data_IF_753506415564
#
_entry.id   IF_753506415564
#
_cell.length_a   1.000
_cell.length_b   1.000
_cell.length_c   1.000
_cell.angle_alpha   90.00
_cell.angle_beta   90.00
_cell.angle_gamma   90.00
#
_symmetry.space_group_name_H-M   'P 1'
#
loop_
_entity.id
_entity.type
_entity.pdbx_description
1 polymer ?
#
# COMPACT_ATOMS: atom_id res chain seq x y z
N UNK A 1 12.99 13.37 -6.93
CA UNK A 1 14.06 13.09 -5.88
C UNK A 1 13.65 11.12 -5.99
N UNK A 2 14.78 10.59 -6.44
CA UNK A 2 15.71 9.26 -6.57
C UNK A 2 15.02 8.82 -4.95
N UNK A 3 14.42 7.73 -4.73
CA UNK A 3 14.12 7.13 -3.41
C UNK A 3 14.82 5.44 -3.65
N UNK A 4 15.95 5.32 -3.09
CA UNK A 4 15.98 3.79 -2.87
C UNK A 4 15.38 3.06 -2.42
N UNK A 5 15.21 2.08 -2.71
CA UNK A 5 13.65 1.04 -1.86
C UNK A 5 14.39 -0.27 -1.79
N UNK A 6 14.50 -1.40 -0.72
CA UNK A 6 14.76 -2.43 -0.37
C UNK A 6 13.98 -3.41 -1.74
N UNK A 7 14.91 -3.99 -2.01
CA UNK A 7 14.72 -5.19 -2.48
C UNK A 7 15.50 -6.62 -2.71
N UNK A 8 14.31 -7.70 -2.78
CA UNK A 8 14.88 -8.84 -2.62
C UNK A 8 16.47 -9.41 -3.93
N UNK A 9 17.49 -9.97 -3.42
CA UNK A 9 18.17 -9.83 -4.39
C UNK A 9 18.37 -11.19 -5.32
N UNK A 10 17.14 -12.22 -4.24
CA UNK A 10 16.72 -13.37 -4.92
C UNK A 10 16.28 -12.79 -6.61
N UNK A 11 16.23 -13.62 -7.22
CA UNK A 11 15.33 -13.62 -8.76
C UNK A 11 14.24 -14.23 -8.32
N UNK A 12 12.94 -13.85 -8.68
CA UNK A 12 11.84 -14.60 -8.81
C UNK A 12 11.84 -15.87 -9.62
N UNK A 13 12.12 -15.46 -11.24
CA UNK A 13 12.54 -16.52 -11.96
C UNK A 13 13.65 -17.87 -11.66
N UNK A 14 14.06 -17.68 -10.44
CA UNK A 14 15.07 -18.87 -9.76
C UNK A 14 14.14 -19.59 -8.64
N UNK A 15 12.82 -18.64 -8.20
CA UNK A 15 12.05 -19.13 -7.05
C UNK A 15 10.54 -19.35 -7.44
N UNK A 16 10.28 -19.26 -8.78
CA UNK A 16 9.16 -19.20 -8.71
C UNK A 16 7.94 -18.82 -8.87
N UNK A 17 8.50 -17.33 -8.25
CA UNK A 17 7.92 -15.95 -7.21
C UNK A 17 8.20 -15.27 -8.04
N UNK A 18 7.15 -14.17 -7.87
CA UNK A 18 7.20 -12.54 -7.34
C UNK A 18 7.83 -12.23 -6.49
N UNK A 19 9.03 -11.11 -6.60
CA UNK A 19 9.30 -10.01 -5.24
C UNK A 19 8.65 -8.70 -5.03
N UNK A 20 7.48 -8.44 -5.04
CA UNK A 20 6.75 -7.10 -4.99
C UNK A 20 6.82 -6.43 -3.38
N UNK A 21 8.10 -5.30 -3.78
CA UNK A 21 7.82 -4.41 -2.19
C UNK A 21 6.30 -3.54 -2.29
N UNK A 22 5.83 -4.03 -1.61
CA UNK A 22 4.42 -3.06 -1.11
C UNK A 22 4.45 -2.70 0.15
N UNK A 23 3.43 -1.84 0.71
CA UNK A 23 3.19 -1.66 1.93
C UNK A 23 3.24 -2.22 3.25
N UNK A 24 1.84 -3.30 3.23
CA UNK A 24 1.62 -4.17 4.21
C UNK A 24 2.34 -4.74 4.96
N UNK A 25 3.57 -6.00 4.87
CA UNK A 25 4.15 -5.70 5.50
C UNK A 25 5.25 -5.33 6.20
N UNK A 26 5.73 -3.64 5.88
CA UNK A 26 6.11 -2.89 6.71
C UNK A 26 5.67 -2.06 7.61
N UNK A 27 3.89 -1.66 6.80
CA UNK A 27 3.08 -1.33 8.12
C UNK A 27 2.84 -2.07 9.38
N UNK A 28 2.44 -3.35 8.86
CA UNK A 28 2.44 -4.55 10.20
C UNK A 28 3.21 -4.96 11.14
N UNK A 29 4.45 -4.88 10.51
CA UNK A 29 5.70 -5.12 11.24
C UNK A 29 5.87 -3.79 12.42
N UNK A 30 5.29 -2.27 11.78
CA UNK A 30 5.36 -1.47 12.61
C UNK A 30 4.26 -1.39 13.69
N UNK A 31 3.01 -1.72 13.28
CA UNK A 31 2.12 -1.26 14.23
C UNK A 31 2.23 -2.72 15.08
N UNK A 32 2.16 -4.16 15.12
CA UNK A 32 1.93 -4.69 16.15
C UNK A 32 3.33 -5.37 16.67
N UNK A 33 4.77 -5.01 15.81
CA UNK A 33 5.66 -5.61 16.64
C UNK A 33 6.57 -4.24 17.06
N UNK A 34 6.58 -3.55 16.38
CA UNK A 34 7.44 -2.08 16.64
C UNK A 34 8.72 -2.44 15.76
N UNK A 35 9.20 -1.23 14.78
CA UNK A 35 9.99 -1.41 14.21
C UNK A 35 11.87 -1.26 15.32
N UNK A 36 13.11 -1.74 15.06
CA UNK A 36 14.16 -1.68 15.05
C UNK A 36 14.63 -0.52 14.05
N UNK A 37 15.77 -0.60 14.34
CA UNK A 37 16.79 0.71 13.37
C UNK A 37 16.67 0.48 11.57
N UNK A 38 16.94 -0.67 11.62
CA UNK A 38 17.09 -1.45 10.25
C UNK A 38 15.72 -1.59 9.49
N UNK A 39 14.31 -1.89 10.19
CA UNK A 39 13.14 -2.27 10.04
C UNK A 39 12.86 -0.29 9.49
N UNK A 40 13.25 0.07 10.39
CA UNK A 40 12.50 2.04 10.37
C UNK A 40 13.11 2.26 8.91
N UNK A 41 14.20 2.14 8.69
CA UNK A 41 14.75 2.41 7.67
C UNK A 41 14.36 2.00 6.02
N UNK A 42 13.96 1.01 6.31
CA UNK A 42 13.48 -0.10 5.01
C UNK A 42 12.15 0.24 5.02
N UNK A 43 11.41 0.49 6.23
CA UNK A 43 9.77 1.60 6.29
C UNK A 43 9.47 2.57 5.58
N UNK A 44 10.56 3.26 6.46
CA UNK A 44 11.08 4.94 5.74
C UNK A 44 10.84 4.74 4.13
N UNK A 45 12.15 4.32 3.51
CA UNK A 45 12.29 4.21 2.15
C UNK A 45 11.12 3.68 1.03
N UNK A 46 10.18 3.19 1.69
CA UNK A 46 8.71 2.42 1.02
C UNK A 46 8.20 3.38 0.67
N UNK A 47 7.61 4.49 1.92
CA UNK A 47 7.07 5.31 1.94
C UNK A 47 7.14 6.60 1.67
N UNK A 48 9.03 6.73 1.77
CA UNK A 48 8.82 7.93 1.00
C UNK A 48 9.25 7.80 -0.73
N UNK A 49 9.17 7.04 -1.53
CA UNK A 49 9.44 6.76 -2.66
C UNK A 49 7.92 6.74 -2.97
N UNK A 50 6.71 6.66 -2.14
CA UNK A 50 5.21 6.80 -2.77
C UNK A 50 4.97 8.10 -2.52
N UNK A 51 5.34 8.98 -1.77
CA UNK A 51 5.64 10.51 -1.33
C UNK A 51 6.10 11.11 -2.66
N UNK A 52 7.44 10.75 -2.84
CA UNK A 52 8.12 11.71 -3.82
C UNK A 52 7.57 11.29 -5.26
N UNK A 53 6.63 9.93 -5.58
CA UNK A 53 6.06 9.96 -7.01
C UNK A 53 4.81 10.83 -7.03
N UNK A 54 3.99 11.38 -6.18
CA UNK A 54 3.00 11.90 -6.07
C UNK A 54 3.97 13.40 -5.78
N UNK A 55 4.45 13.83 -5.54
CA UNK A 55 5.27 15.36 -5.24
C UNK A 55 5.47 15.28 -7.10
N UNK A 56 5.87 14.47 -8.18
CA UNK A 56 6.76 14.62 -8.83
C UNK A 56 5.64 14.79 -10.42
N UNK A 57 4.42 14.13 -9.55
CA UNK A 57 3.29 13.43 -10.54
C UNK A 57 2.64 14.03 -10.54
N UNK A 58 2.05 14.57 -9.70
CA UNK A 58 0.35 15.15 -8.60
C UNK A 58 -0.50 13.63 -8.74
N UNK A 59 -0.03 12.58 -8.79
CA UNK A 59 -1.08 11.38 -8.85
C UNK A 59 -0.58 10.91 -7.21
N UNK A 60 -2.10 10.38 -6.99
CA UNK A 60 -1.99 10.12 -5.91
C UNK A 60 -1.49 8.32 -5.53
N UNK A 61 -0.30 8.11 -4.76
CA UNK A 61 0.00 6.84 -4.81
C UNK A 61 -0.09 6.10 -3.36
N UNK A 62 -0.74 5.59 -3.13
CA UNK A 62 -0.61 4.60 -1.69
C UNK A 62 -0.60 3.09 -2.60
N UNK A 63 0.59 1.98 -2.38
CA UNK A 63 0.29 1.61 -2.68
C UNK A 63 1.05 -0.21 -1.88
N UNK A 64 0.23 -1.12 -2.05
CA UNK A 64 -0.29 -2.82 -0.98
C UNK A 64 -0.89 -3.62 -2.05
N UNK A 65 -0.52 -4.86 -1.55
CA UNK A 65 -1.55 -5.48 -2.23
C UNK A 65 -3.08 -5.63 -1.78
N UNK A 66 -3.59 -6.05 -2.86
CA UNK A 66 -4.87 -5.88 -2.76
C UNK A 66 -5.59 -6.76 -3.42
N UNK A 67 -6.96 -7.03 -2.67
CA UNK A 67 -8.24 -7.72 -3.78
C UNK A 67 -8.79 -6.62 -4.56
N UNK A 68 -8.90 -7.10 -5.57
CA UNK A 68 -9.76 -5.91 -6.93
C UNK A 68 -11.14 -6.92 -7.66
N UNK A 69 -12.01 -5.89 -7.79
CA UNK A 69 -13.50 -6.59 -8.03
C UNK A 69 -13.83 -6.96 -9.31
N UNK A 70 -12.57 -7.14 -9.86
CA UNK A 70 -12.74 -7.41 -11.12
C UNK A 70 -11.64 -8.69 -11.62
N UNK A 71 -11.47 -8.92 -12.39
CA UNK A 71 -10.06 -10.01 -12.67
C UNK A 71 -9.26 -9.47 -12.88
N UNK A 72 -7.71 -10.07 -12.29
CA UNK A 72 -7.38 -11.25 -11.88
C UNK A 72 -8.02 -11.15 -9.92
N UNK A 73 -8.66 -10.43 -9.64
CA UNK A 73 -9.21 -10.52 -8.23
C UNK A 73 -8.06 -10.38 -7.14
N UNK A 74 -7.41 -10.36 -7.17
CA UNK A 74 -5.87 -9.81 -6.19
C UNK A 74 -5.12 -9.40 -6.94
N UNK A 75 -4.26 -8.24 -6.53
CA UNK A 75 -3.22 -7.65 -6.97
C UNK A 75 -2.13 -7.27 -6.35
N UNK A 76 -0.76 -7.46 -6.59
CA UNK A 76 0.11 -6.66 -5.87
C UNK A 76 0.34 -5.04 -6.57
N UNK A 77 -0.20 -4.33 -6.12
CA UNK A 77 0.13 -2.96 -6.31
C UNK A 77 1.50 -2.38 -5.56
N UNK A 78 2.24 -2.23 -6.24
CA UNK A 78 3.87 -2.36 -5.19
C UNK A 78 4.99 -1.30 -6.25
N UNK A 79 5.51 -0.13 -5.30
CA UNK A 79 7.09 0.36 -5.48
C UNK A 79 7.55 -0.17 -6.37
N UNK A 80 8.00 -1.11 -6.44
CA UNK A 80 8.71 -1.90 -7.30
C UNK A 80 8.97 -3.60 -7.40
N UNK A 81 8.59 -4.24 -8.51
CA UNK A 81 8.81 -5.74 -8.64
C UNK A 81 9.73 -5.95 -9.42
N UNK A 82 10.09 -6.72 -9.53
CA UNK A 82 11.17 -7.88 -11.24
C UNK A 82 11.71 -7.17 -12.03
N UNK A 83 12.33 -5.50 -11.84
CA UNK A 83 13.12 -4.99 -12.60
C UNK A 83 12.33 -3.31 -12.61
N UNK A 84 10.71 -3.76 -12.60
CA UNK A 84 9.80 -2.49 -12.67
C UNK A 84 8.98 -1.99 -11.37
N UNK A 85 9.42 -0.26 -11.76
CA UNK A 85 8.66 0.38 -10.55
C UNK A 85 7.58 0.58 -10.82
N UNK A 86 6.87 1.09 -9.63
CA UNK A 86 4.78 1.02 -10.12
C UNK A 86 4.66 -0.60 -10.38
N UNK A 87 5.27 -1.81 -10.50
CA UNK A 87 4.63 -2.35 -11.15
C UNK A 87 3.17 -3.11 -10.18
N UNK A 88 2.28 -3.48 -11.28
CA UNK A 88 0.82 -4.08 -10.60
C UNK A 88 0.72 -5.57 -11.24
N UNK A 89 0.94 -6.50 -10.44
CA UNK A 89 0.63 -7.73 -11.24
C UNK A 89 0.42 -8.61 -10.22
N UNK A 90 -0.25 -10.29 -10.61
CA UNK A 90 -0.43 -10.82 -10.32
C UNK A 90 1.02 -11.64 -9.61
N UNK A 91 0.61 -12.87 -8.43
CA UNK A 91 1.92 -13.81 -7.95
C UNK A 91 2.36 -14.61 -9.13
N UNK A 92 1.83 -14.55 -10.42
CA UNK A 92 2.29 -15.26 -11.46
C UNK A 92 3.14 -14.59 -12.72
N UNK A 93 3.16 -13.02 -12.03
CA UNK A 93 3.89 -11.97 -13.09
C UNK A 93 2.89 -11.07 -14.23
N UNK A 94 1.60 -11.67 -14.21
CA UNK A 94 0.49 -11.38 -15.65
C UNK A 94 0.69 -9.60 -14.59
N UNK A 95 0.29 -8.91 -15.71
CA UNK A 95 0.63 -7.27 -15.33
C UNK A 95 -0.70 -6.30 -16.09
N UNK A 96 -1.14 -5.67 -14.63
CA UNK A 96 -2.24 -5.23 -14.88
C UNK A 96 -2.42 -3.09 -14.38
N UNK A 97 -1.34 -2.30 -14.80
CA UNK A 97 -1.33 -1.55 -14.25
C UNK A 97 -2.20 -0.46 -13.96
N UNK A 98 -3.79 -0.95 -15.02
CA UNK A 98 -4.88 0.22 -15.14
C UNK A 98 -6.00 -0.37 -13.79
N UNK A 99 -5.89 -1.05 -13.29
CA UNK A 99 -6.06 -1.75 -11.84
C UNK A 99 -5.16 -1.59 -10.61
N UNK A 100 -4.72 -0.63 -10.88
CA UNK A 100 -3.68 0.01 -9.42
C UNK A 100 -4.42 0.80 -8.52
N UNK A 101 -4.59 0.39 -6.94
CA UNK A 101 -5.44 0.46 -6.11
C UNK A 101 -4.92 1.71 -5.16
N UNK A 102 -5.30 2.48 -4.86
CA UNK A 102 -4.51 3.88 -3.45
C UNK A 102 -5.23 2.87 -2.72
N UNK A 103 -4.28 2.15 -2.20
CA UNK A 103 -4.37 0.84 -0.83
C UNK A 103 -5.22 2.10 0.36
N UNK A 104 -6.60 1.79 0.82
CA UNK A 104 -6.95 2.21 2.22
C UNK A 104 -6.35 1.80 3.11
N UNK A 105 -6.11 0.54 3.72
CA UNK A 105 -5.22 0.23 4.66
C UNK A 105 -3.79 1.13 4.78
N UNK A 106 -3.13 0.63 3.75
CA UNK A 106 -1.96 1.34 3.70
C UNK A 106 -1.83 3.06 4.19
N UNK A 107 -2.80 3.44 3.31
CA UNK A 107 -2.92 5.17 3.92
C UNK A 107 -3.44 5.58 5.24
N UNK A 108 -4.27 4.55 6.20
CA UNK A 108 -4.07 4.83 7.56
C UNK A 108 -3.09 4.19 8.41
N UNK A 109 -2.50 3.28 7.83
CA UNK A 109 -1.41 2.49 8.45
C UNK A 109 0.01 3.25 7.86
N UNK A 110 -0.12 4.19 7.36
CA UNK A 110 1.20 4.90 6.68
C UNK A 110 1.06 6.37 8.13
N UNK A 111 -0.20 6.82 8.03
CA UNK A 111 -0.82 8.00 8.44
C UNK A 111 -0.30 7.59 10.15
N UNK A 112 -1.16 6.69 10.55
CA UNK A 112 -0.76 5.94 11.63
C UNK A 112 0.76 6.24 12.30
N UNK A 113 1.75 6.16 11.08
CA UNK A 113 2.78 5.46 11.73
C UNK A 113 4.01 6.97 11.22
N UNK A 114 3.76 7.50 10.18
CA UNK A 114 4.40 9.27 10.00
C UNK A 114 3.46 10.32 9.99
N UNK A 115 2.58 10.81 9.92
CA UNK A 115 1.43 11.43 10.34
C UNK A 115 1.99 12.67 9.71
N UNK A 116 2.32 12.68 8.29
CA UNK A 116 2.40 13.82 7.73
C UNK A 116 1.61 14.13 6.62
N UNK A 117 1.57 15.61 6.56
CA UNK A 117 0.43 16.35 5.14
C UNK A 117 0.25 15.62 3.69
N UNK A 118 1.08 14.42 3.32
CA UNK A 118 0.99 13.43 2.08
C UNK A 118 -0.03 12.36 3.05
N UNK A 119 -0.26 11.90 4.24
CA UNK A 119 -1.16 10.68 4.44
C UNK A 119 -1.99 11.59 5.35
N UNK A 120 -2.00 13.02 5.43
CA UNK A 120 -3.61 13.56 5.54
C UNK A 120 -4.24 13.91 4.07
N UNK A 121 -3.74 14.06 3.07
CA UNK A 121 -4.09 14.46 1.88
C UNK A 121 -4.65 13.18 1.25
N UNK A 122 -3.92 11.87 1.85
CA UNK A 122 -4.54 10.41 1.37
C UNK A 122 -6.12 10.33 2.44
N UNK A 123 -5.77 10.53 3.45
CA UNK A 123 -7.09 10.60 4.44
C UNK A 123 -8.07 11.22 3.83
N UNK A 124 -8.09 12.30 3.45
CA UNK A 124 -9.09 13.33 2.80
C UNK A 124 -9.72 13.09 2.15
N UNK A 125 -9.21 11.86 1.33
CA UNK A 125 -9.75 11.29 -0.34
C UNK A 125 -10.74 10.23 -0.24
N UNK A 126 -9.84 9.57 0.81
CA UNK A 126 -10.36 7.89 1.29
C UNK A 126 -10.86 7.78 2.55
N UNK A 127 -11.22 8.72 3.39
CA UNK A 127 -11.74 8.23 4.96
C UNK A 127 -13.35 8.26 4.62
N UNK A 128 -14.10 8.53 3.96
CA UNK A 128 -15.27 9.14 3.25
C UNK A 128 -16.30 7.84 2.65
N UNK A 129 -15.29 7.13 1.86
CA UNK A 129 -15.84 6.22 0.82
C UNK A 129 -16.16 4.86 1.58
N UNK A 130 -15.96 4.58 2.79
CA UNK A 130 -16.42 3.72 4.07
C UNK A 130 -17.60 3.72 3.91
N UNK A 131 -18.73 2.06 4.06
CA UNK A 131 -20.00 2.06 4.70
C UNK A 131 -20.04 1.57 5.65
N UNK A 132 -20.88 2.34 6.66
CA UNK A 132 -21.54 1.55 7.53
C UNK A 132 -21.87 0.24 8.62
N UNK A 133 -22.20 -0.37 7.16
CA UNK A 133 -22.57 -2.01 7.04
C UNK A 133 -21.83 -2.92 7.16
N UNK A 134 -20.64 -2.54 5.74
CA UNK A 134 -19.37 -3.31 5.46
C UNK A 134 -18.10 -2.69 5.88
N UNK A 135 -18.12 -1.43 6.03
CA UNK A 135 -16.29 -1.26 6.93
C UNK A 135 -16.15 -0.34 5.88
N UNK A 136 -15.09 -0.39 5.39
CA UNK A 136 -13.75 0.39 4.50
C UNK A 136 -13.75 -0.64 3.30
N UNK A 137 -13.82 -0.20 1.88
CA UNK A 137 -13.22 -1.17 0.66
C UNK A 137 -11.97 -1.18 0.59
N UNK A 138 -11.39 -1.65 -0.64
CA UNK A 138 -10.09 -1.96 -0.39
C UNK A 138 -9.50 0.03 -1.33
N UNK A 139 -9.76 0.81 -1.94
CA UNK A 139 -9.22 1.81 -2.01
C UNK A 139 -10.34 2.48 -3.22
N UNK A 140 -9.61 3.84 -3.88
CA UNK A 140 -9.77 3.83 -5.24
C UNK A 140 -8.97 3.73 -6.17
N UNK A 141 -9.08 2.95 -7.27
CA UNK A 141 -8.58 2.78 -8.73
C UNK A 141 -7.90 4.42 -8.83
N UNK A 142 -6.27 4.19 -9.56
CA UNK A 142 -5.50 5.38 -9.66
C UNK A 142 -5.97 6.25 -10.67
N UNK A 143 -6.46 5.56 -11.61
CA UNK A 143 -7.15 5.90 -13.45
C UNK A 143 -8.27 6.69 -12.88
N UNK A 144 -9.11 6.57 -12.37
CA UNK A 144 -10.20 7.46 -12.20
C UNK A 144 -11.01 7.72 -11.09
N UNK A 145 -10.12 7.53 -10.13
CA UNK A 145 -10.62 7.82 -8.51
C UNK A 145 -12.22 6.87 -8.63
N UNK A 146 -12.07 6.06 -9.06
CA UNK A 146 -13.40 5.20 -8.45
C UNK A 146 -13.26 4.03 -7.38
N UNK A 147 -14.31 3.82 -6.98
CA UNK A 147 -14.27 2.93 -5.35
C UNK A 147 -13.61 1.50 -6.27
N UNK A 148 -12.73 0.82 -5.71
CA UNK A 148 -12.73 -0.73 -5.26
C UNK A 148 -13.59 -0.92 -4.57
N UNK A 149 -14.86 -1.68 -4.82
CA UNK A 149 -15.79 -1.86 -3.99
C UNK A 149 -15.72 -3.68 -2.97
N UNK A 150 -14.27 -3.86 -2.99
CA UNK A 150 -13.63 -5.22 -2.16
C UNK A 150 -13.51 -4.27 -0.72
N UNK A 151 -14.29 -5.55 -0.29
CA UNK A 151 -14.74 -5.70 1.28
C UNK A 151 -14.21 -6.67 1.75
N UNK A 152 -12.87 -6.41 2.81
CA UNK A 152 -12.24 -7.54 3.07
C UNK A 152 -11.93 -7.60 4.78
N UNK A 153 -11.94 -8.27 5.32
CA UNK A 153 -11.60 -8.45 6.90
C UNK A 153 -9.75 -8.13 6.91
N UNK A 154 -9.03 -8.23 6.13
CA UNK A 154 -7.55 -8.19 5.65
C UNK A 154 -7.74 -6.72 6.21
N UNK A 155 -8.52 -5.92 5.09
CA UNK A 155 -8.56 -4.29 4.71
C UNK A 155 -8.74 -3.98 6.63
N UNK A 156 -10.37 -3.82 6.64
CA UNK A 156 -10.58 -3.35 7.84
C UNK A 156 -10.02 -3.56 9.05
N UNK A 157 -9.05 -4.91 9.29
CA UNK A 157 -8.64 -5.34 10.88
C UNK A 157 -7.33 -4.13 10.61
N UNK A 158 -6.61 -4.23 9.81
CA UNK A 158 -5.96 -3.23 9.30
C UNK A 158 -6.25 -1.81 9.51
N UNK A 159 -6.77 -1.38 9.50
CA UNK A 159 -7.36 0.31 9.30
C UNK A 159 -8.09 0.18 10.42
N UNK A 160 -8.50 -0.26 11.71
CA UNK A 160 -8.32 -0.76 13.12
C UNK A 160 -7.57 -0.42 13.75
N UNK A 161 -6.75 -1.52 13.35
CA UNK A 161 -4.89 -1.54 14.03
C UNK A 161 -4.63 -0.15 13.96
N UNK A 162 -4.45 0.34 12.63
CA UNK A 162 -3.90 1.43 12.79
C UNK A 162 -4.47 2.66 13.54
N UNK A 163 -5.81 2.81 13.46
CA UNK A 163 -6.64 3.40 14.32
C UNK A 163 -6.19 3.60 15.57
N UNK A 164 -5.91 2.44 16.24
CA UNK A 164 -5.85 2.18 17.69
C UNK A 164 -4.14 2.19 17.61
N UNK A 165 -3.39 1.95 17.46
CA UNK A 165 -2.48 2.57 16.93
C UNK A 165 -2.02 4.03 17.27
N UNK A 166 -2.52 4.89 16.50
CA UNK A 166 -2.69 6.04 16.52
C UNK A 166 -3.23 6.91 17.66
N UNK A 167 -4.55 6.36 18.61
CA UNK A 167 -4.76 6.97 19.65
C UNK A 167 -3.83 6.12 20.96
N UNK A 168 -3.41 5.81 20.71
CA UNK A 168 -2.93 4.63 22.24
C UNK A 168 -1.24 4.33 21.64
N UNK A 169 -0.13 4.78 20.57
CA UNK A 169 0.80 4.62 20.77
C UNK A 169 0.80 2.96 20.77
N UNK A 170 2.61 2.42 19.82
CA UNK A 170 3.07 1.35 20.03
C UNK A 170 2.77 -0.02 21.54
#
# INVERSE_FOLDING_TARGET
ADVDVPTDIRTAANFQAISPIVSEPFVLQALELGLDSEGRQLAERVYLAQEARFQNTGTLTMVSEDHVDQDPYFLYASVYADGTPWAVVTESGGSFPELRTISLKAAFAWNAIYDTEYTDTLLEQLSDIGDAAKGWPAGLYETDLSVNEVYTLNTNAIVLEALHYKAHGP
#
